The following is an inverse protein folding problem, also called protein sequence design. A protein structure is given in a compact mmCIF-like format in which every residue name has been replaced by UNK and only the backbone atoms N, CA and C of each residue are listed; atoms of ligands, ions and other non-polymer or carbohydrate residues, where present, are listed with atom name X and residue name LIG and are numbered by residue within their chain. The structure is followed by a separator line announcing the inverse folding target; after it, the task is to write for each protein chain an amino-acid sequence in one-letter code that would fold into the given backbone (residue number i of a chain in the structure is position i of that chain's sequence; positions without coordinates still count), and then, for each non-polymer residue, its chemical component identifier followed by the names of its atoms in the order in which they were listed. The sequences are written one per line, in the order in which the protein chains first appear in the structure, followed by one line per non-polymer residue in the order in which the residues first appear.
data_IF_951333494133
#
_entry.id   IF_951333494133
#
_cell.length_a   1.000
_cell.length_b   1.000
_cell.length_c   1.000
_cell.angle_alpha   90.00
_cell.angle_beta   90.00
_cell.angle_gamma   90.00
#
_symmetry.space_group_name_H-M   'P 1'
#
loop_
_entity.id
_entity.type
_entity.pdbx_description
1 polymer ?
#
# COMPACT_ATOMS: atom_id res chain seq x y z
N UNK A 1 -16.49 13.69 13.26
CA UNK A 1 -15.49 13.04 14.12
C UNK A 1 -15.17 11.39 13.90
N UNK A 2 -16.12 10.55 14.07
CA UNK A 2 -15.81 9.25 13.76
C UNK A 2 -15.33 8.61 12.54
N UNK A 3 -15.74 9.13 11.44
CA UNK A 3 -15.58 9.30 9.75
C UNK A 3 -13.92 9.33 9.65
N UNK A 4 -13.54 10.48 10.15
CA UNK A 4 -12.36 11.17 9.90
C UNK A 4 -10.84 10.43 10.74
N UNK A 5 -11.47 10.05 12.12
CA UNK A 5 -10.72 8.75 12.82
C UNK A 5 -10.51 7.70 12.09
N UNK A 6 -11.58 7.44 11.25
CA UNK A 6 -11.32 5.61 10.72
C UNK A 6 -10.34 6.28 9.43
N UNK A 7 -10.84 7.16 8.34
CA UNK A 7 -10.06 7.36 7.24
C UNK A 7 -8.42 7.50 7.79
N UNK A 8 -8.29 8.75 8.85
CA UNK A 8 -6.51 8.58 9.46
C UNK A 8 -6.19 7.02 9.52
N UNK A 9 -7.19 6.64 10.43
CA UNK A 9 -6.89 5.18 10.80
C UNK A 9 -6.79 3.91 9.65
N UNK A 10 -7.54 4.18 8.64
CA UNK A 10 -6.93 3.42 7.15
C UNK A 10 -5.81 4.17 6.41
N UNK A 11 -5.21 5.30 6.80
CA UNK A 11 -4.41 5.43 6.08
C UNK A 11 -2.94 5.42 6.97
N UNK A 12 -3.19 5.20 7.85
CA UNK A 12 -2.42 4.67 8.95
C UNK A 12 -1.74 3.22 8.68
N UNK A 13 -2.66 2.29 8.80
CA UNK A 13 -3.12 1.30 8.45
C UNK A 13 -1.83 0.59 6.90
N UNK A 14 -2.74 1.51 5.95
CA UNK A 14 -2.07 1.34 4.18
C UNK A 14 -0.42 1.64 4.51
N UNK A 15 -0.40 2.74 5.11
CA UNK A 15 0.88 2.73 5.30
C UNK A 15 1.63 2.19 6.25
N UNK A 16 1.59 1.02 6.65
CA UNK A 16 2.15 0.20 7.57
C UNK A 16 2.25 -1.32 6.68
N UNK A 17 1.66 -1.26 5.92
CA UNK A 17 1.28 -2.41 4.97
C UNK A 17 2.16 -2.07 3.77
N UNK A 18 1.87 -0.95 3.50
CA UNK A 18 3.12 -0.61 2.30
C UNK A 18 4.53 -0.24 2.75
N UNK A 19 4.69 -0.25 4.07
CA UNK A 19 6.10 -0.07 4.33
C UNK A 19 6.73 -1.76 4.78
N UNK A 20 5.56 -2.22 4.87
CA UNK A 20 6.16 -4.39 4.90
C UNK A 20 6.14 -4.20 3.46
N UNK A 21 5.67 -3.78 2.92
CA UNK A 21 5.59 -4.44 1.19
C UNK A 21 7.24 -4.23 0.77
N UNK A 22 7.74 -2.88 1.18
CA UNK A 22 8.91 -2.16 0.93
C UNK A 22 10.16 -3.53 2.04
N UNK A 23 10.19 -3.50 2.72
CA UNK A 23 10.55 -4.46 3.61
C UNK A 23 10.85 -5.88 3.59
N UNK A 24 9.83 -6.58 2.72
CA UNK A 24 9.80 -7.96 1.98
C UNK A 24 10.34 -7.41 0.35
N UNK A 25 10.29 -6.16 -0.19
CA UNK A 25 11.01 -6.34 -1.20
C UNK A 25 13.33 -6.23 -0.93
N UNK A 26 12.56 -5.14 0.10
CA UNK A 26 14.57 -4.82 0.09
C UNK A 26 14.73 -6.21 1.19
N UNK A 27 14.00 -7.50 1.46
CA UNK A 27 14.91 -8.78 1.91
C UNK A 27 15.59 -9.45 0.91
N UNK A 28 15.42 -9.36 -0.46
CA UNK A 28 16.01 -9.65 -1.63
C UNK A 28 17.73 -9.49 -1.44
N UNK A 29 18.19 -8.37 -0.88
CA UNK A 29 19.26 -8.07 -0.40
C UNK A 29 20.23 -8.80 0.26
N UNK A 30 21.25 -9.68 0.06
CA UNK A 30 21.83 -10.77 0.69
C UNK A 30 22.49 -9.99 1.83
N UNK A 31 23.20 -8.37 1.73
CA UNK A 31 23.72 -7.85 2.92
C UNK A 31 22.58 -7.35 3.92
N UNK A 32 21.45 -7.83 3.95
CA UNK A 32 20.40 -7.71 5.29
C UNK A 32 20.27 -9.12 5.96
N UNK A 33 20.06 -8.49 7.49
CA UNK A 33 20.14 -9.53 8.38
C UNK A 33 18.57 -10.33 7.91
N UNK A 34 17.66 -10.24 7.11
CA UNK A 34 16.59 -10.55 7.19
C UNK A 34 16.59 -11.46 6.00
N UNK A 35 17.29 -11.43 5.11
CA UNK A 35 17.58 -11.70 3.89
C UNK A 35 16.31 -13.51 3.41
N UNK A 36 15.46 -13.12 2.60
CA UNK A 36 14.57 -14.15 2.13
C UNK A 36 14.94 -14.41 0.64
N UNK A 37 14.50 -15.41 0.17
CA UNK A 37 14.40 -16.18 -1.19
C UNK A 37 13.03 -15.52 -2.05
N UNK A 38 12.78 -15.36 -3.40
CA UNK A 38 11.97 -15.09 -3.65
C UNK A 38 10.75 -15.69 -3.69
N UNK A 39 10.61 -16.81 -3.26
CA UNK A 39 9.47 -17.81 -3.00
C UNK A 39 8.76 -17.39 -1.90
N UNK A 40 9.18 -16.47 -0.53
CA UNK A 40 8.86 -16.68 0.72
C UNK A 40 8.32 -15.05 0.55
N UNK A 41 9.19 -14.31 -0.73
CA UNK A 41 8.76 -12.85 -0.92
C UNK A 41 7.49 -12.75 -1.57
N UNK A 42 7.23 -13.51 -2.56
CA UNK A 42 5.96 -13.88 -3.26
C UNK A 42 4.66 -14.17 -2.14
N UNK A 43 5.14 -15.50 -1.40
CA UNK A 43 4.09 -15.80 -0.99
C UNK A 43 3.71 -14.88 0.70
N UNK A 44 4.61 -13.73 1.45
CA UNK A 44 4.50 -12.76 2.22
C UNK A 44 3.37 -11.67 1.34
N UNK A 45 3.56 -11.01 0.03
CA UNK A 45 3.26 -10.37 -0.53
C UNK A 45 1.39 -10.63 -0.65
N UNK A 46 1.64 -12.06 -1.29
CA UNK A 46 0.12 -12.04 -1.77
C UNK A 46 -0.73 -12.64 -0.25
N UNK A 47 -0.51 -13.49 0.70
CA UNK A 47 -0.93 -13.95 1.95
C UNK A 47 -1.13 -13.07 2.90
N UNK A 48 -0.01 -11.50 2.93
CA UNK A 48 -0.50 -11.08 3.86
C UNK A 48 -0.53 -9.05 3.61
N UNK A 49 -0.15 -8.98 2.31
CA UNK A 49 0.14 -7.63 2.06
C UNK A 49 -1.52 -7.14 1.24
N UNK A 50 -1.81 -8.19 0.36
CA UNK A 50 -2.58 -8.53 -0.86
C UNK A 50 -4.26 -8.37 0.45
N UNK A 51 -4.40 -9.32 1.00
CA UNK A 51 -5.39 -9.18 1.86
C UNK A 51 -5.54 -7.86 2.35
N UNK A 52 -4.85 -7.26 3.11
CA UNK A 52 -4.68 -6.20 3.63
C UNK A 52 -4.81 -5.05 2.82
N UNK A 53 -4.62 -4.76 1.80
CA UNK A 53 -4.70 -3.89 0.67
C UNK A 53 -6.14 -3.91 0.38
N UNK A 54 -6.92 -5.59 0.41
CA UNK A 54 -8.11 -5.37 -0.09
C UNK A 54 -9.42 -4.91 0.96
N UNK A 55 -8.79 -5.57 2.18
CA UNK A 55 -9.90 -4.47 3.22
C UNK A 55 -9.86 -3.14 3.42
N UNK A 56 -8.60 -2.61 3.43
CA UNK A 56 -8.61 -0.91 3.49
C UNK A 56 -8.99 -0.39 2.00
N UNK A 57 -9.40 -0.96 0.93
CA UNK A 57 -9.70 -0.71 -0.03
C UNK A 57 -11.20 -0.41 0.32
N UNK A 58 -12.15 -1.87 1.03
CA UNK A 58 -13.36 -2.34 1.12
C UNK A 58 -13.52 -1.02 2.14
N UNK A 59 -12.97 -0.44 3.34
CA UNK A 59 -12.97 0.28 3.79
C UNK A 59 -12.57 1.65 3.67
N UNK A 60 -12.52 1.94 2.43
CA UNK A 60 -12.25 3.52 2.07
C UNK A 60 -13.80 3.36 1.14
N UNK A 61 -14.01 2.32 0.63
CA UNK A 61 -15.24 2.04 -0.43
C UNK A 61 -16.35 2.53 0.62
N UNK A 62 -16.51 1.83 1.95
CA UNK A 62 -17.68 1.83 3.31
C UNK A 62 -17.68 3.37 3.50
N UNK A 63 -16.35 3.95 3.64
CA UNK A 63 -16.54 5.41 4.25
C UNK A 63 -17.25 6.58 3.06
N UNK A 64 -16.98 6.25 1.94
CA UNK A 64 -17.68 6.50 0.68
C UNK A 64 -19.00 6.50 0.45
N UNK A 65 -19.56 5.58 0.82
CA UNK A 65 -20.86 5.03 0.87
C UNK A 65 -21.55 5.40 1.87
N UNK A 66 -20.69 5.82 3.29
CA UNK A 66 -21.50 6.39 4.28
C UNK A 66 -21.42 7.75 4.15
N UNK A 67 -20.86 8.82 3.27
CA UNK A 67 -21.24 9.90 2.54
C UNK A 67 -20.19 10.75 3.21
N UNK A 68 -18.76 10.14 3.30
CA UNK A 68 -17.50 10.74 3.79
C UNK A 68 -16.91 11.30 2.43
N UNK A 69 -16.80 12.90 2.54
CA UNK A 69 -16.05 13.30 0.76
C UNK A 69 -15.13 13.12 0.91
N UNK A 70 -14.32 12.15 0.13
CA UNK A 70 -13.21 12.21 -0.52
C UNK A 70 -13.05 12.29 -1.86
N UNK A 71 -11.74 12.82 -2.39
CA UNK A 71 -11.05 12.71 -3.87
C UNK A 71 -11.38 11.33 -4.18
N UNK A 72 -11.71 11.17 -5.35
CA UNK A 72 -11.47 9.92 -6.63
C UNK A 72 -10.23 9.47 -6.26
N UNK A 73 -8.63 10.01 -6.29
CA UNK A 73 -7.56 9.82 -6.49
C UNK A 73 -6.88 9.45 -5.20
N UNK A 74 -7.75 9.67 -3.91
CA UNK A 74 -7.41 8.85 -2.66
C UNK A 74 -8.38 7.60 -2.53
N UNK A 75 -9.73 7.31 -3.05
CA UNK A 75 -9.82 6.37 -3.28
C UNK A 75 -9.39 4.86 -3.79
N UNK A 76 -8.75 5.41 -4.71
CA UNK A 76 -8.26 4.50 -5.96
C UNK A 76 -7.04 4.17 -5.53
N UNK A 77 -5.69 4.75 -4.92
CA UNK A 77 -4.60 4.51 -3.88
C UNK A 77 -4.41 3.43 -3.55
N UNK A 78 -5.48 2.48 -2.92
CA UNK A 78 -5.16 1.22 -2.50
C UNK A 78 -5.09 0.80 -3.95
N UNK A 79 -6.06 0.58 -4.56
CA UNK A 79 -5.42 0.16 -5.95
C UNK A 79 -4.69 0.00 -6.64
N UNK A 80 -4.11 1.19 -7.14
CA UNK A 80 -2.93 1.59 -7.39
C UNK A 80 -1.67 0.78 -6.83
N UNK A 81 -1.48 0.67 -5.60
CA UNK A 81 -0.70 0.29 -4.81
C UNK A 81 -1.25 -0.89 -5.24
N UNK A 82 -1.98 -2.15 -4.85
CA UNK A 82 -2.30 -3.69 -5.10
C UNK A 82 -1.68 -3.91 -6.74
N UNK A 83 -1.60 -3.25 -7.82
CA UNK A 83 -1.03 -3.30 -8.94
C UNK A 83 0.05 -2.70 -9.23
N UNK A 84 0.85 -1.93 -8.63
CA UNK A 84 2.42 -1.62 -8.49
C UNK A 84 3.04 -2.66 -7.57
N UNK A 85 2.60 -3.39 -6.80
CA UNK A 85 3.48 -4.01 -5.64
C UNK A 85 2.85 -5.33 -5.91
N UNK A 86 1.69 -5.56 -6.56
CA UNK A 86 1.03 -7.46 -6.03
C UNK A 86 0.87 -8.02 -7.58
N UNK A 87 0.49 -7.13 -8.69
CA UNK A 87 0.16 -7.37 -9.46
C UNK A 87 0.95 -7.47 -10.30
N UNK A 88 2.07 -6.87 -10.61
CA UNK A 88 3.33 -7.38 -11.63
C UNK A 88 4.37 -8.48 -10.84
N UNK A 89 4.18 -8.96 -10.09
CA UNK A 89 4.71 -9.84 -9.32
C UNK A 89 3.48 -11.25 -9.69
N UNK A 90 2.38 -11.07 -9.65
CA UNK A 90 1.55 -12.49 -10.28
C UNK A 90 1.52 -12.60 -11.43
N UNK A 91 1.90 -11.58 -12.38
CA UNK A 91 1.91 -11.89 -13.86
C UNK A 91 3.26 -12.24 -13.87
N UNK A 92 4.39 -12.01 -13.65
CA UNK A 92 5.60 -12.31 -13.61
C UNK A 92 6.06 -14.36 -13.38
N UNK A 93 5.14 -14.37 -12.60
CA UNK A 93 5.08 -15.67 -11.82
C UNK A 93 6.71 -15.67 -11.05
N UNK A 94 7.93 -14.80 -11.27
CA UNK A 94 8.91 -15.34 -11.09
C UNK A 94 9.47 -13.76 -10.04
N UNK A 95 9.97 -13.46 -9.17
CA UNK A 95 10.77 -12.27 -8.58
C UNK A 95 11.84 -12.52 -9.38
N UNK A 96 11.70 -11.39 -11.04
CA UNK A 96 13.01 -11.22 -11.21
C UNK A 96 13.46 -9.61 -10.90
N UNK A 97 14.60 -9.76 -10.80
CA UNK A 97 15.56 -8.27 -9.80
C UNK A 97 14.50 -7.27 -10.21
N UNK A 98 13.83 -7.01 -11.69
CA UNK A 98 13.82 -5.99 -12.42
C UNK A 98 12.23 -5.53 -11.56
N UNK A 99 11.43 -6.73 -11.45
CA UNK A 99 10.23 -6.62 -10.67
C UNK A 99 10.45 -6.03 -9.18
N UNK A 100 10.89 -6.77 -8.36
CA UNK A 100 11.45 -6.05 -6.96
C UNK A 100 11.81 -4.95 -7.17
N UNK A 101 12.61 -4.48 -8.60
CA UNK A 101 13.15 -3.03 -8.65
C UNK A 101 11.80 -2.04 -8.78
N UNK A 102 10.95 -2.20 -9.58
CA UNK A 102 9.38 -1.94 -10.08
C UNK A 102 9.04 -1.67 -8.49
N UNK A 103 8.87 -2.35 -7.75
CA UNK A 103 7.83 -2.84 -6.45
C UNK A 103 8.30 -2.03 -5.25
N UNK A 104 9.68 -2.15 -5.46
CA UNK A 104 10.04 -1.25 -4.64
C UNK A 104 10.26 0.48 -4.70
N UNK A 105 10.39 1.09 -6.05
CA UNK A 105 10.19 2.27 -6.44
C UNK A 105 8.43 2.13 -6.02
N UNK A 106 7.61 1.51 -6.64
CA UNK A 106 5.89 1.58 -6.40
C UNK A 106 5.73 2.02 -4.24
N UNK A 107 6.67 0.99 -4.11
CA UNK A 107 6.37 1.50 -2.50
C UNK A 107 6.60 2.72 -2.18
N UNK A 108 7.82 3.52 -2.34
CA UNK A 108 8.49 4.40 -1.90
C UNK A 108 7.31 5.66 -2.75
N UNK A 109 7.08 5.48 -3.82
CA UNK A 109 6.24 6.45 -4.38
C UNK A 109 5.06 6.85 -3.50
N UNK A 110 4.63 5.37 -3.36
CA UNK A 110 2.70 5.24 -2.43
C UNK A 110 3.05 5.61 -0.81
N UNK A 111 4.25 5.58 -0.23
CA UNK A 111 4.66 5.87 0.98
C UNK A 111 4.32 7.47 0.95
N UNK A 112 5.04 8.11 -0.07
CA UNK A 112 5.14 9.52 0.04
C UNK A 112 3.91 10.04 -0.30
N UNK A 113 3.25 9.32 -1.17
CA UNK A 113 1.68 10.14 -1.38
C UNK A 113 0.73 9.95 -0.56
N UNK A 114 0.97 8.95 0.52
CA UNK A 114 -0.42 8.49 1.35
C UNK A 114 0.33 9.48 2.55
N UNK A 115 1.69 9.87 2.78
CA UNK A 115 1.54 10.86 3.53
C UNK A 115 1.27 12.62 3.28
N UNK A 116 1.32 12.71 1.92
CA UNK A 116 0.83 13.84 1.48
C UNK A 116 -0.66 13.79 1.24
N UNK A 117 -1.69 13.20 1.09
CA UNK A 117 -2.53 12.79 1.14
C UNK A 117 -3.36 12.65 2.78
N UNK A 118 -2.67 12.43 3.22
CA UNK A 118 -2.92 12.74 4.70
C UNK A 118 -2.91 14.39 4.99
N UNK A 119 -1.86 14.62 4.79
CA UNK A 119 -1.88 16.17 5.09
C UNK A 119 -2.73 17.32 4.37
N UNK A 120 -3.25 16.86 3.14
CA UNK A 120 -3.78 17.77 2.39
C UNK A 120 -5.27 17.65 2.57
N UNK A 121 -5.78 15.86 3.04
CA UNK A 121 -6.66 16.24 3.72
C UNK A 121 -7.36 17.06 5.13
N UNK A 122 -6.26 16.95 5.73
CA UNK A 122 -6.36 17.71 6.76
C UNK A 122 -6.30 19.14 6.83
N UNK A 123 -5.83 19.96 5.48
CA UNK A 123 -5.91 21.01 5.33
C UNK A 123 -6.95 21.68 4.98
N UNK A 124 -7.93 20.93 3.89
CA UNK A 124 -8.92 21.33 3.49
C UNK A 124 -9.96 21.47 4.17
N UNK A 125 -10.19 20.83 5.33
CA UNK A 125 -11.23 21.00 6.51
C UNK A 125 -10.56 22.01 7.35
N UNK A 126 -10.07 22.79 7.04
CA UNK A 126 -9.68 24.24 8.23
C UNK A 126 -9.83 25.60 7.09
N UNK A 127 -10.63 25.65 6.00
CA UNK A 127 -11.51 26.52 5.26
C UNK A 127 -12.72 26.03 4.89
#
# INVERSE_FOLDING_TARGET
MIKKASYVMLNIIMFFTVMFSLWIYMSHNPSVSWYENSGIQFLALIIISLPLLLVILGGFMLLKIKGFNMKKNNLMLPVYIIIGTILLVVIDGLLNDITIGIGTICCVISLVKIIIDMFQNFRLEQN
#
